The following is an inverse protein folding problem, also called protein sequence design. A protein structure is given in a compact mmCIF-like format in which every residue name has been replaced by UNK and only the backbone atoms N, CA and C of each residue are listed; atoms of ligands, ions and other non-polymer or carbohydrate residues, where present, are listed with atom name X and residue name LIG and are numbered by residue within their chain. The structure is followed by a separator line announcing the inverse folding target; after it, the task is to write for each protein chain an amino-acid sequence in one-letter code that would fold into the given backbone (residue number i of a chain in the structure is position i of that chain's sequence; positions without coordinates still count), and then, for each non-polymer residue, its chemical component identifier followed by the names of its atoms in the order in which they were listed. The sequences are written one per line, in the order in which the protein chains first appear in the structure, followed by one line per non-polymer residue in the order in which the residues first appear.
data_IF_978054776079
#
_entry.id   IF_978054776079
#
_cell.length_a   1.000
_cell.length_b   1.000
_cell.length_c   1.000
_cell.angle_alpha   90.00
_cell.angle_beta   90.00
_cell.angle_gamma   90.00
#
_symmetry.space_group_name_H-M   'P 1'
#
loop_
_entity.id
_entity.type
_entity.pdbx_description
1 polymer ?
#
# COMPACT_ATOMS: atom_id res chain seq x y z
N UNK A 1 4.88 -28.32 7.35
CA UNK A 1 3.96 -26.95 7.36
C UNK A 1 3.65 -26.76 6.25
N UNK A 2 2.51 -26.17 5.95
CA UNK A 2 2.02 -25.94 4.28
C UNK A 2 2.66 -24.73 3.67
N UNK A 3 3.35 -25.03 2.98
CA UNK A 3 3.93 -23.58 1.97
C UNK A 3 3.17 -23.66 1.17
N UNK A 4 1.86 -22.21 1.10
CA UNK A 4 0.92 -22.03 0.71
C UNK A 4 1.27 -20.58 0.20
N UNK A 5 2.40 -20.12 -0.17
CA UNK A 5 2.98 -19.12 0.12
C UNK A 5 3.02 -18.85 -2.02
N UNK A 6 1.95 -18.73 -2.12
CA UNK A 6 1.81 -18.49 -4.02
C UNK A 6 3.02 -17.54 -4.21
N UNK A 7 2.98 -17.10 -5.92
CA UNK A 7 3.80 -16.66 -6.38
C UNK A 7 2.42 -14.94 -6.47
N UNK A 8 3.05 -13.61 -5.89
CA UNK A 8 2.38 -12.96 -5.16
C UNK A 8 2.05 -11.61 -5.83
N UNK A 9 3.10 -11.64 -7.61
CA UNK A 9 3.14 -10.58 -8.30
C UNK A 9 1.55 -10.61 -9.48
N UNK A 10 1.18 -11.51 -9.25
CA UNK A 10 -0.70 -11.53 -9.75
C UNK A 10 -1.87 -10.17 -8.59
N UNK A 11 -1.19 -10.00 -7.89
CA UNK A 11 -2.04 -8.99 -6.94
C UNK A 11 -1.61 -7.47 -7.36
N UNK A 12 -0.45 -7.33 -8.12
CA UNK A 12 0.10 -6.26 -8.68
C UNK A 12 -0.82 -5.64 -9.92
N UNK A 13 -1.10 -4.46 -9.53
CA UNK A 13 -1.92 -3.34 -10.97
C UNK A 13 -1.61 -2.50 -10.85
N UNK A 14 -2.13 -1.65 -11.70
CA UNK A 14 -1.48 -0.31 -11.51
C UNK A 14 -2.84 0.87 -12.69
N UNK A 15 -2.60 1.69 -12.03
CA UNK A 15 -3.82 3.13 -12.46
C UNK A 15 -3.58 3.60 -13.74
N UNK A 16 -1.84 3.69 -13.75
CA UNK A 16 -1.18 4.04 -14.99
C UNK A 16 -1.42 3.68 -16.41
N UNK A 17 -2.18 3.35 -17.56
CA UNK A 17 -1.79 3.11 -18.61
C UNK A 17 -0.91 2.19 -18.94
N UNK A 18 -0.67 1.35 -19.84
CA UNK A 18 0.54 -0.02 -20.25
C UNK A 18 1.34 1.49 -20.67
N UNK A 19 0.63 1.57 -21.86
CA UNK A 19 1.19 2.89 -23.18
C UNK A 19 1.65 3.80 -22.37
N UNK A 20 0.90 4.68 -21.42
CA UNK A 20 1.65 5.64 -21.08
C UNK A 20 2.86 5.87 -20.44
N UNK A 21 3.54 7.00 -20.92
CA UNK A 21 4.88 7.70 -20.56
C UNK A 21 4.84 8.01 -18.56
N UNK A 22 3.66 8.06 -18.32
CA UNK A 22 3.83 8.66 -16.61
C UNK A 22 4.75 7.62 -16.47
N UNK A 23 4.85 7.63 -14.73
CA UNK A 23 5.40 6.39 -14.02
C UNK A 23 3.78 5.68 -13.41
N UNK A 24 4.27 4.17 -13.45
CA UNK A 24 3.54 3.35 -12.90
C UNK A 24 3.10 3.74 -11.30
N UNK A 25 2.01 3.74 -11.38
CA UNK A 25 1.39 3.80 -9.81
C UNK A 25 0.66 2.74 -9.33
N UNK A 26 1.09 1.93 -8.35
CA UNK A 26 0.92 0.45 -7.57
C UNK A 26 -0.34 0.63 -7.18
N UNK A 27 -1.36 -0.10 -7.43
CA UNK A 27 -2.87 -0.81 -7.04
C UNK A 27 -2.00 -2.65 -6.28
N UNK A 28 -2.56 -2.90 -5.46
CA UNK A 28 -2.60 -4.17 -4.59
C UNK A 28 -4.11 -5.06 -4.45
N UNK A 29 -4.24 -5.89 -4.58
CA UNK A 29 -5.41 -6.56 -4.39
C UNK A 29 -5.11 -7.19 -2.80
N UNK A 30 -6.54 -6.85 -2.29
CA UNK A 30 -6.48 -6.65 -0.70
C UNK A 30 -7.17 -7.98 -0.68
N UNK A 31 -8.44 -8.85 -1.40
CA UNK A 31 -9.41 -9.67 -1.44
C UNK A 31 -9.93 -9.73 -2.92
N UNK A 32 -10.86 -10.68 -3.13
CA UNK A 32 -11.29 -11.16 -3.90
C UNK A 32 -12.30 -9.56 -4.64
N UNK A 33 -12.75 -8.60 -3.60
CA UNK A 33 -13.59 -7.86 -4.63
C UNK A 33 -12.75 -6.34 -4.69
N UNK A 34 -11.69 -6.42 -3.79
CA UNK A 34 -11.03 -5.23 -3.31
C UNK A 34 -9.53 -4.97 -3.70
N UNK A 35 -8.90 -3.81 -4.12
CA UNK A 35 -7.87 -3.44 -4.40
C UNK A 35 -7.64 -1.85 -3.67
N UNK A 36 -6.40 -1.42 -2.82
CA UNK A 36 -6.01 -0.35 -2.64
C UNK A 36 -4.97 -0.15 -3.73
N UNK A 37 -5.23 1.59 -3.52
CA UNK A 37 -3.47 2.00 -3.72
C UNK A 37 -3.46 3.68 -2.86
N UNK A 38 -2.55 3.95 -3.15
CA UNK A 38 -1.91 5.47 -2.10
C UNK A 38 -3.12 6.77 -2.98
N UNK A 39 -3.13 7.91 -1.64
CA UNK A 39 -4.13 9.09 -2.08
C UNK A 39 -3.31 10.05 -2.87
N UNK A 40 -1.74 10.40 -2.66
CA UNK A 40 -1.10 11.25 -2.40
C UNK A 40 -0.61 11.36 -3.98
N UNK A 41 0.24 12.60 -4.51
CA UNK A 41 0.24 12.76 -5.94
C UNK A 41 -0.08 12.84 -7.23
N UNK A 42 -0.22 12.02 -8.42
CA UNK A 42 -1.12 11.80 -9.14
C UNK A 42 -2.55 10.88 -9.08
N UNK A 43 -2.72 10.33 -7.54
CA UNK A 43 -3.87 10.10 -7.42
C UNK A 43 -4.72 10.98 -6.32
N UNK A 44 -4.39 12.48 -6.42
CA UNK A 44 -5.35 13.21 -5.93
C UNK A 44 -6.43 13.86 -6.70
N UNK A 45 -6.45 13.09 -8.07
CA UNK A 45 -7.77 12.97 -9.11
C UNK A 45 -8.77 12.20 -8.92
N UNK A 46 -8.46 11.33 -8.22
CA UNK A 46 -9.49 10.39 -8.00
C UNK A 46 -10.85 10.52 -6.99
N UNK A 47 -11.91 10.63 -7.11
CA UNK A 47 -13.03 11.28 -6.58
C UNK A 47 -13.98 9.77 -6.10
N UNK A 48 -14.65 10.45 -5.07
CA UNK A 48 -15.27 9.45 -4.75
C UNK A 48 -16.55 8.52 -5.31
N UNK A 49 -16.97 7.66 -5.85
CA UNK A 49 -17.68 6.94 -6.61
C UNK A 49 -17.31 7.15 -7.84
N UNK A 50 -16.20 7.15 -8.09
CA UNK A 50 -15.60 7.37 -9.37
C UNK A 50 -15.32 5.86 -10.24
N UNK A 51 -15.85 5.68 -11.74
CA UNK A 51 -15.53 4.53 -12.06
C UNK A 51 -14.06 4.87 -12.79
N UNK A 52 -13.28 3.92 -13.12
CA UNK A 52 -11.83 3.49 -13.71
C UNK A 52 -11.80 2.35 -13.72
N UNK A 53 -10.44 2.31 -15.02
CA UNK A 53 -9.48 1.08 -14.84
C UNK A 53 -8.43 1.24 -14.07
N UNK A 54 -8.27 -0.79 -13.78
CA UNK A 54 -6.67 -0.89 -13.11
C UNK A 54 -6.56 -2.10 -14.01
N UNK A 55 -5.18 -1.98 -14.39
CA UNK A 55 -3.72 -2.75 -15.51
C UNK A 55 -3.30 -3.53 -14.47
N UNK A 56 -3.21 -4.65 -15.32
CA UNK A 56 -2.59 -5.83 -14.31
C UNK A 56 -1.03 -5.04 -15.36
N UNK A 57 -0.24 -5.85 -14.52
CA UNK A 57 1.38 -6.01 -14.93
C UNK A 57 1.66 -6.79 -15.74
N UNK A 58 0.92 -7.82 -15.99
CA UNK A 58 0.74 -8.80 -16.97
C UNK A 58 -0.09 -7.77 -18.43
N UNK A 59 0.77 -7.84 -19.47
CA UNK A 59 -0.03 -6.86 -20.40
C UNK A 59 -0.41 -8.05 -21.12
N UNK A 60 -0.53 -9.37 -20.95
CA UNK A 60 -1.39 -10.45 -22.07
C UNK A 60 -3.22 -10.45 -21.03
N UNK A 61 -3.02 -9.93 -20.07
CA UNK A 61 -4.21 -10.21 -18.68
C UNK A 61 -4.91 -9.01 -19.26
N UNK A 62 -6.12 -9.21 -18.98
CA UNK A 62 -7.20 -7.75 -19.05
C UNK A 62 -7.25 -6.92 -17.73
N UNK A 63 -7.80 -5.64 -18.58
CA UNK A 63 -7.67 -4.66 -17.56
C UNK A 63 -9.13 -5.06 -16.76
N UNK A 64 -9.16 -4.31 -15.42
CA UNK A 64 -10.36 -4.38 -14.72
C UNK A 64 -10.97 -3.08 -14.18
N UNK A 65 -11.79 -2.60 -14.56
CA UNK A 65 -13.00 -1.77 -13.98
C UNK A 65 -13.70 -1.71 -13.04
N UNK A 66 -13.37 -0.63 -11.58
CA UNK A 66 -13.62 -0.48 -10.46
C UNK A 66 -14.12 0.81 -10.24
N UNK A 67 -14.53 0.54 -9.19
CA UNK A 67 -14.83 1.95 -8.51
C UNK A 67 -14.45 2.47 -7.31
N UNK A 68 -14.12 3.80 -7.45
CA UNK A 68 -13.70 4.43 -5.80
C UNK A 68 -15.01 4.38 -4.69
N UNK A 69 -14.63 3.31 -3.96
CA UNK A 69 -15.62 3.40 -2.75
C UNK A 69 -15.12 3.64 -1.47
N UNK A 70 -13.91 4.28 -1.12
CA UNK A 70 -13.33 4.90 0.01
C UNK A 70 -11.97 5.81 -0.41
N UNK A 71 -12.10 6.72 0.21
CA UNK A 71 -11.13 7.96 -0.17
C UNK A 71 -10.83 8.31 1.79
N UNK A 72 -8.91 7.91 1.94
CA UNK A 72 -9.08 8.59 3.33
C UNK A 72 -7.26 9.11 3.34
N UNK A 73 -7.27 10.64 3.57
CA UNK A 73 -6.48 11.38 3.21
C UNK A 73 -5.59 11.45 4.13
N UNK A 74 -6.11 10.77 5.84
CA UNK A 74 -5.33 10.83 6.62
C UNK A 74 -4.27 9.13 6.75
N UNK A 75 -5.16 8.18 5.94
CA UNK A 75 -4.37 6.92 6.02
C UNK A 75 -3.79 7.29 4.84
N UNK A 76 -3.76 8.10 4.00
CA UNK A 76 -3.17 7.60 2.57
C UNK A 76 -3.70 6.84 1.47
N UNK A 77 -4.74 6.98 1.65
CA UNK A 77 -5.49 5.49 0.92
C UNK A 77 -6.56 5.60 0.26
N UNK A 78 -7.10 5.03 -0.80
CA UNK A 78 -7.81 4.89 -1.29
C UNK A 78 -8.39 3.21 -1.81
N UNK A 79 -9.70 2.77 -1.96
CA UNK A 79 -10.06 1.74 -2.20
C UNK A 79 -11.15 1.47 -3.26
N UNK A 80 -10.48 0.58 -4.17
CA UNK A 80 -11.60 0.30 -5.48
C UNK A 80 -12.24 -0.82 -4.68
N UNK A 81 -13.34 -1.05 -5.93
CA UNK A 81 -14.01 -2.33 -5.69
C UNK A 81 -14.54 -2.76 -7.22
N UNK A 82 -14.39 -4.16 -7.54
CA UNK A 82 -14.73 -4.32 -8.60
C UNK A 82 -15.85 -3.89 -9.42
N UNK A 83 -16.28 -3.88 -10.75
CA UNK A 83 -17.83 -3.73 -11.06
C UNK A 83 -17.92 -5.22 -11.56
N UNK A 84 -17.22 -5.78 -13.05
CA UNK A 84 -17.15 -6.12 -13.49
C UNK A 84 -16.22 -7.56 -13.51
N UNK A 85 -15.94 -8.26 -12.92
CA UNK A 85 -14.84 -9.33 -12.36
C UNK A 85 -14.48 -9.38 -11.26
N UNK A 86 -14.24 -10.40 -10.89
CA UNK A 86 -13.62 -10.72 -9.52
C UNK A 86 -11.59 -11.10 -9.48
N UNK A 87 -10.92 -10.69 -8.68
CA UNK A 87 -10.02 -10.71 -8.74
C UNK A 87 -9.67 -12.38 -8.19
N UNK A 88 -8.92 -12.98 -9.01
CA UNK A 88 -8.57 -14.40 -9.36
C UNK A 88 -7.58 -14.56 -8.25
N UNK A 89 -6.25 -13.82 -7.79
CA UNK A 89 -5.42 -13.81 -6.66
C UNK A 89 -5.53 -12.83 -5.80
N UNK A 90 -5.49 -13.04 -4.83
CA UNK A 90 -5.45 -12.04 -3.50
C UNK A 90 -4.68 -13.10 -2.18
N UNK A 91 -4.38 -12.34 -1.26
CA UNK A 91 -3.52 -12.47 -0.06
C UNK A 91 -4.91 -13.18 0.66
N UNK A 92 -4.23 -14.44 0.96
CA UNK A 92 -5.38 -15.36 2.12
C UNK A 92 -5.09 -15.34 3.49
N UNK A 93 -4.05 -14.62 3.76
CA UNK A 93 -3.60 -14.49 5.01
C UNK A 93 -3.35 -13.10 5.68
N UNK A 94 -3.75 -12.57 6.34
CA UNK A 94 -3.36 -11.37 7.34
C UNK A 94 -2.16 -11.20 8.14
N UNK A 95 -0.71 -10.98 8.40
CA UNK A 95 0.26 -10.96 9.45
C UNK A 95 0.20 -10.13 10.24
N UNK A 96 1.12 -10.19 11.39
CA UNK A 96 1.20 -9.31 12.48
C UNK A 96 2.74 -8.30 11.77
N UNK A 97 3.12 -6.93 12.54
CA UNK A 97 3.83 -6.40 12.15
C UNK A 97 4.40 -5.83 13.66
N UNK A 98 5.51 -7.23 13.66
CA UNK A 98 6.01 -7.22 14.59
C UNK A 98 7.67 -5.84 14.55
N UNK A 99 8.33 -5.66 15.48
CA UNK A 99 9.80 -5.03 15.68
C UNK A 99 10.53 -6.03 15.27
N UNK A 100 11.42 -5.92 14.25
CA UNK A 100 12.58 -6.59 14.21
C UNK A 100 12.46 -8.01 13.05
N UNK A 101 10.47 -8.03 12.80
CA UNK A 101 10.36 -9.03 11.04
C UNK A 101 10.87 -8.42 10.60
N UNK A 102 11.35 -9.43 9.23
CA UNK A 102 11.52 -9.02 8.15
C UNK A 102 10.18 -9.40 7.31
N UNK A 103 10.36 -8.17 6.09
CA UNK A 103 9.04 -8.17 5.26
C UNK A 103 9.76 -8.24 3.42
N UNK A 104 8.92 -8.34 2.88
CA UNK A 104 9.52 -8.00 1.64
C UNK A 104 8.49 -6.98 0.95
N UNK A 105 8.81 -6.10 0.60
CA UNK A 105 8.39 -5.11 -0.31
C UNK A 105 7.65 -5.29 -1.97
N UNK A 106 6.62 -5.33 -2.74
CA UNK A 106 6.04 -6.05 -3.54
C UNK A 106 5.48 -4.69 -4.65
N UNK A 107 6.11 -4.17 -5.03
CA UNK A 107 5.91 -2.84 -6.37
C UNK A 107 6.36 -2.90 -7.74
N UNK A 108 5.87 -1.73 -7.99
CA UNK A 108 6.26 -2.00 -9.31
C UNK A 108 7.10 -0.26 -9.44
N UNK A 109 8.05 -0.61 -10.48
CA UNK A 109 9.37 0.23 -10.79
C UNK A 109 8.76 1.05 -11.38
N UNK A 110 9.42 2.30 -11.22
CA UNK A 110 8.93 3.42 -12.72
C UNK A 110 8.78 3.33 -13.94
N UNK A 111 9.14 2.22 -14.44
CA UNK A 111 9.22 1.25 -15.95
C UNK A 111 8.22 0.50 -16.18
N UNK A 112 7.33 0.67 -15.17
CA UNK A 112 6.30 -0.92 -15.08
C UNK A 112 6.47 -2.16 -15.17
N UNK A 113 7.80 -2.17 -14.45
CA UNK A 113 8.40 -3.50 -14.34
C UNK A 113 7.73 -4.33 -12.65
N UNK A 114 7.41 -5.49 -12.14
CA UNK A 114 7.56 -5.72 -10.80
C UNK A 114 8.90 -5.84 -10.32
N UNK A 115 8.99 -5.23 -8.91
CA UNK A 115 10.14 -5.45 -8.18
C UNK A 115 9.60 -5.50 -6.85
N UNK A 116 11.17 -6.55 -6.14
CA UNK A 116 11.11 -6.97 -4.72
C UNK A 116 12.05 -6.40 -3.81
N UNK A 117 11.65 -5.73 -3.09
CA UNK A 117 12.53 -5.31 -1.76
C UNK A 117 12.81 -5.57 -0.51
N UNK A 118 13.66 -6.04 -0.24
CA UNK A 118 13.47 -6.56 1.10
C UNK A 118 13.93 -5.56 2.66
N UNK A 119 13.82 -5.64 3.72
CA UNK A 119 13.11 -5.16 4.60
C UNK A 119 13.24 -5.58 6.44
N UNK A 120 13.52 -4.59 7.41
CA UNK A 120 12.92 -5.37 8.71
C UNK A 120 11.91 -4.04 9.58
N UNK A 121 11.33 -4.24 10.09
CA UNK A 121 10.31 -3.03 10.87
C UNK A 121 11.05 -2.97 11.85
N UNK A 122 11.46 -1.43 11.90
CA UNK A 122 12.17 -1.26 13.20
C UNK A 122 11.38 0.10 13.98
N UNK A 123 10.09 0.70 13.52
CA UNK A 123 9.34 1.25 14.13
C UNK A 123 8.36 0.59 14.11
N UNK A 124 7.13 0.89 15.19
CA UNK A 124 5.65 1.29 15.22
C UNK A 124 5.39 2.15 15.68
N UNK A 125 4.27 2.72 14.83
CA UNK A 125 3.18 3.94 15.21
C UNK A 125 1.62 3.51 15.64
N UNK A 126 1.13 4.28 15.74
CA UNK A 126 -0.84 3.86 15.53
C UNK A 126 -0.86 3.99 14.17
N UNK A 127 -1.51 2.82 13.78
CA UNK A 127 -2.15 2.46 12.68
C UNK A 127 -0.55 2.47 11.48
N UNK A 128 0.39 2.61 11.60
CA UNK A 128 1.40 2.56 10.75
C UNK A 128 3.07 1.70 11.18
N UNK A 129 3.83 0.83 10.39
CA UNK A 129 4.86 0.87 10.59
C UNK A 129 5.91 1.28 10.27
N UNK A 130 7.17 1.40 10.39
CA UNK A 130 7.94 1.86 9.74
C UNK A 130 9.42 0.80 9.37
N UNK A 131 10.04 0.74 8.36
CA UNK A 131 10.20 -0.17 7.79
C UNK A 131 12.08 0.58 7.65
N UNK A 132 13.09 -0.59 7.76
CA UNK A 132 14.72 -0.09 7.54
C UNK A 132 14.87 0.67 6.05
N UNK A 133 13.83 -0.22 4.69
CA UNK A 133 14.43 -0.02 3.50
C UNK A 133 14.04 1.29 2.72
N UNK A 134 15.31 2.02 2.26
CA UNK A 134 15.05 3.12 1.84
C UNK A 134 13.83 3.66 0.58
N UNK A 135 12.53 3.88 0.77
CA UNK A 135 11.77 4.07 -0.07
C UNK A 135 11.79 4.88 -1.35
N UNK A 136 12.38 4.24 -2.70
CA UNK A 136 12.30 4.84 -3.59
C UNK A 136 10.62 5.67 -4.57
N UNK A 137 11.06 6.40 -5.24
CA UNK A 137 9.67 7.07 -6.44
C UNK A 137 9.19 5.51 -6.97
N UNK A 138 7.63 5.33 -6.91
CA UNK A 138 7.48 3.89 -7.21
C UNK A 138 6.60 3.04 -6.11
N UNK A 139 7.65 3.10 -5.16
CA UNK A 139 7.44 2.16 -3.91
C UNK A 139 5.87 2.31 -3.54
N UNK A 140 5.26 3.57 -3.71
CA UNK A 140 4.10 3.86 -2.96
C UNK A 140 3.00 3.20 -3.54
N UNK A 141 2.44 2.49 -2.51
CA UNK A 141 0.54 1.91 -3.08
C UNK A 141 1.39 0.16 -3.83
N UNK A 142 2.74 -0.16 -2.69
CA UNK A 142 3.35 -1.79 -3.01
C UNK A 142 3.33 -2.56 -2.04
N UNK A 143 2.35 -3.91 -2.28
CA UNK A 143 2.54 -4.98 -1.28
C UNK A 143 3.95 -4.67 -0.38
N UNK A 144 3.16 -4.55 1.12
CA UNK A 144 4.20 -5.13 2.33
C UNK A 144 3.62 -6.55 2.50
N UNK A 145 4.81 -7.36 2.65
CA UNK A 145 4.47 -9.10 3.26
C UNK A 145 5.53 -9.15 4.03
N UNK A 146 5.07 -10.19 5.00
CA UNK A 146 6.01 -11.51 5.47
C UNK A 146 6.60 -12.42 4.60
N UNK A 147 7.71 -12.78 5.69
CA UNK A 147 8.59 -13.93 4.79
C UNK A 147 7.84 -15.09 4.91
N UNK A 148 6.92 -15.31 5.35
CA UNK A 148 5.62 -16.25 4.82
C UNK A 148 4.71 -15.53 3.74
N UNK A 149 5.18 -14.46 3.34
CA UNK A 149 4.27 -14.11 1.88
C UNK A 149 2.90 -13.75 2.72
N UNK A 150 2.31 -13.35 3.87
CA UNK A 150 1.16 -13.01 4.58
C UNK A 150 1.33 -11.79 4.35
N UNK A 151 -0.14 -10.90 3.79
CA UNK A 151 0.06 -9.41 3.76
C UNK A 151 -0.11 -8.66 5.11
N UNK A 152 1.38 -7.80 5.32
CA UNK A 152 1.03 -6.69 6.44
C UNK A 152 1.28 -5.52 6.73
N UNK A 153 0.43 -5.17 5.07
CA UNK A 153 0.49 -3.82 4.85
C UNK A 153 0.64 -3.26 3.47
N UNK A 154 0.63 -2.41 2.95
CA UNK A 154 0.65 -0.99 2.21
C UNK A 154 1.92 0.05 2.54
N UNK A 155 2.78 -0.16 1.08
CA UNK A 155 3.92 1.13 1.07
C UNK A 155 2.94 2.66 1.16
N UNK A 156 3.25 3.45 1.78
CA UNK A 156 2.51 4.88 1.63
C UNK A 156 3.99 5.77 1.61
N UNK A 157 3.90 6.89 1.16
CA UNK A 157 4.56 8.21 1.39
C UNK A 157 4.78 8.23 2.65
N UNK A 158 6.03 8.67 3.25
CA UNK A 158 6.05 9.37 4.28
C UNK A 158 4.87 10.51 4.88
N UNK A 159 4.30 10.67 5.10
CA UNK A 159 3.49 11.69 6.22
C UNK A 159 3.82 12.44 7.17
N UNK A 160 4.36 13.51 7.33
CA UNK A 160 5.09 13.93 8.60
C UNK A 160 3.13 14.24 9.14
N UNK A 161 3.01 12.86 10.03
CA UNK A 161 1.85 12.54 10.86
C UNK A 161 2.26 13.71 12.21
N UNK A 162 1.73 14.50 11.85
CA UNK A 162 1.90 15.63 13.46
C UNK A 162 0.78 14.65 14.28
N UNK A 163 1.85 14.57 15.13
CA UNK A 163 1.87 14.33 16.56
C UNK A 163 0.53 14.96 17.22
N UNK A 164 -0.42 14.06 17.55
CA UNK A 164 -1.33 15.28 18.38
C UNK A 164 -1.03 15.71 19.39
N UNK A 165 -0.81 17.10 19.97
CA UNK A 165 -0.24 18.31 20.66
C UNK A 165 -0.05 17.81 22.11
N UNK A 166 0.57 17.60 22.52
CA UNK A 166 1.15 16.87 24.09
C UNK A 166 0.41 17.45 24.63
N UNK A 167 -0.93 17.07 25.19
CA UNK A 167 -1.80 17.34 26.45
C UNK A 167 -0.63 17.54 27.31
N UNK A 168 0.65 18.84 27.42
CA UNK A 168 1.30 18.87 28.94
C UNK A 168 -0.02 19.79 29.97
N UNK A 169 -0.23 19.07 30.91
CA UNK A 169 -0.99 19.29 31.75
C UNK A 169 -0.06 19.20 33.27
N UNK A 170 0.59 19.79 33.53
CA UNK A 170 2.11 19.97 33.82
C UNK A 170 2.14 20.91 34.76
N UNK A 171 1.47 21.53 35.67
CA UNK A 171 1.84 22.76 36.28
C UNK A 171 3.43 22.80 36.36
N UNK A 172 4.00 23.77 36.18
CA UNK A 172 5.18 24.05 36.62
C UNK A 172 4.80 25.11 37.80
N UNK A 173 5.51 24.15 39.39
CA UNK A 173 5.15 24.10 40.22
C UNK A 173 6.58 25.13 40.69
N UNK A 174 6.76 26.86 40.80
CA UNK A 174 7.33 27.15 41.59
C UNK A 174 8.38 26.52 42.38
N UNK A 175 9.67 26.70 42.04
CA UNK A 175 11.03 27.07 43.40
C UNK A 175 11.84 27.05 42.89
N UNK A 176 12.24 28.62 42.83
CA UNK A 176 13.56 29.11 43.18
C UNK A 176 14.03 28.92 44.31
N UNK A 177 15.54 29.26 44.73
CA UNK A 177 15.84 30.24 45.71
C UNK A 177 16.58 30.97 44.74
#
# INVERSE_FOLDING_TARGET
MVDNCKNLLPILYTTTEPTSSEPKRCVVVMDRLRAVTFRHGGHLRFTQDQVTKIYPIDPSAEPIDVKVIAISDTADLIVFHTINKDFDVYPDAVGDTDLGQSYKLIGIDAKGRPNVKGGVISKKRVGFAIGDNHAEDGDSGAAIVDLRNCFIGMAIGRQDFIAPPNTVNGSMLNLAP
#
